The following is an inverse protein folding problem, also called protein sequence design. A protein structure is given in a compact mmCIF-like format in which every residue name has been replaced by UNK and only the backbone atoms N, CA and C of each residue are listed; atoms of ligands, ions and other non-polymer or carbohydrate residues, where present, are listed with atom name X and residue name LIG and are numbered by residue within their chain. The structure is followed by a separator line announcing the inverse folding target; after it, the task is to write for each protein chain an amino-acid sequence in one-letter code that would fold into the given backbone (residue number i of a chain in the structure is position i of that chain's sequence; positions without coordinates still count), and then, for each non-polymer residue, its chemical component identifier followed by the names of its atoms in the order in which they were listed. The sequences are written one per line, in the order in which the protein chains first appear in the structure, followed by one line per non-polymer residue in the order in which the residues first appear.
data_IF_857323737590
#
_entry.id   IF_857323737590
#
_cell.length_a   1.000
_cell.length_b   1.000
_cell.length_c   1.000
_cell.angle_alpha   90.00
_cell.angle_beta   90.00
_cell.angle_gamma   90.00
#
_symmetry.space_group_name_H-M   'P 1'
#
loop_
_entity.id
_entity.type
_entity.pdbx_description
1 polymer ?
#
# COMPACT_ATOMS: atom_id res chain seq x y z
N UNK A 1 -19.54 28.78 -1.33
CA UNK A 1 -18.61 28.53 0.48
C UNK A 1 -17.80 28.57 0.14
N UNK A 2 -16.59 29.22 0.05
CA UNK A 2 -15.27 28.79 0.27
C UNK A 2 -14.89 27.94 1.02
N UNK A 3 -14.17 27.36 1.47
CA UNK A 3 -14.12 26.56 2.45
C UNK A 3 -12.84 27.19 2.80
N UNK A 4 -12.23 27.56 3.99
CA UNK A 4 -10.56 28.04 4.30
C UNK A 4 -9.66 26.94 4.01
N UNK A 5 -9.04 27.12 2.71
CA UNK A 5 -7.54 26.99 2.35
C UNK A 5 -6.03 26.59 2.92
N UNK A 6 -6.45 26.73 4.29
CA UNK A 6 -5.62 26.94 5.55
C UNK A 6 -6.31 26.05 6.89
N UNK A 7 -7.09 24.94 6.65
CA UNK A 7 -7.18 24.07 7.49
C UNK A 7 -6.14 23.39 7.07
N UNK A 8 -5.13 23.14 8.62
CA UNK A 8 -4.90 21.94 8.85
C UNK A 8 -5.12 20.77 8.56
N UNK A 9 -4.66 19.91 7.59
CA UNK A 9 -5.37 18.68 7.62
C UNK A 9 -4.81 18.01 8.56
N UNK A 10 -5.16 17.27 8.94
CA UNK A 10 -4.74 15.90 10.25
C UNK A 10 -3.91 15.33 9.41
N UNK A 11 -2.67 14.86 10.31
CA UNK A 11 -1.76 13.97 9.14
C UNK A 11 -2.37 12.68 8.88
N UNK A 12 -2.60 12.24 7.66
CA UNK A 12 -3.53 11.31 6.79
C UNK A 12 -3.23 9.73 7.68
N UNK A 13 -3.81 8.92 7.72
CA UNK A 13 -2.98 7.13 7.98
C UNK A 13 -2.56 6.89 7.25
N UNK A 14 -1.19 6.24 7.38
CA UNK A 14 -0.59 5.96 6.59
C UNK A 14 -0.47 4.08 6.36
N UNK A 15 -0.91 3.65 5.15
CA UNK A 15 -0.70 1.96 4.72
C UNK A 15 0.45 1.92 4.56
N UNK A 16 1.18 0.85 5.16
CA UNK A 16 2.34 0.21 4.60
C UNK A 16 1.97 -1.36 4.05
N UNK A 17 2.37 -1.39 2.50
CA UNK A 17 2.07 -2.69 1.59
C UNK A 17 3.55 -3.47 2.07
N UNK A 18 3.84 -4.51 2.69
CA UNK A 18 4.30 -5.67 3.08
C UNK A 18 4.48 -6.08 3.19
N UNK A 19 4.95 -7.99 2.26
CA UNK A 19 4.82 -8.88 2.87
C UNK A 19 4.95 -9.59 4.27
N UNK A 20 3.88 -10.65 4.77
CA UNK A 20 3.85 -10.80 6.37
C UNK A 20 5.72 -11.50 6.28
N UNK A 21 6.19 -12.05 5.30
CA UNK A 21 7.44 -12.46 5.73
C UNK A 21 8.23 -11.72 5.66
N UNK A 22 8.57 -10.30 5.35
CA UNK A 22 9.02 -9.12 5.02
C UNK A 22 9.27 -8.27 6.51
N UNK A 23 9.72 -9.39 7.60
CA UNK A 23 9.58 -8.59 8.95
C UNK A 23 10.66 -8.01 9.38
N UNK A 24 12.00 -7.81 8.87
CA UNK A 24 12.96 -7.17 9.04
C UNK A 24 12.35 -5.27 8.68
N UNK A 25 11.91 -5.34 7.04
CA UNK A 25 11.38 -4.51 6.56
C UNK A 25 10.58 -3.96 7.31
N UNK A 26 9.33 -4.41 7.97
CA UNK A 26 7.77 -4.11 8.70
C UNK A 26 8.54 -3.44 9.91
N UNK A 27 9.67 -3.84 10.79
CA UNK A 27 10.47 -3.33 12.26
C UNK A 27 11.23 -2.00 11.60
N UNK A 28 11.85 -1.88 10.49
CA UNK A 28 12.49 -0.83 10.23
C UNK A 28 11.24 0.20 9.65
N UNK A 29 10.10 -0.34 8.63
CA UNK A 29 9.05 1.21 8.57
C UNK A 29 8.07 1.73 9.70
N UNK A 30 7.96 0.03 10.98
CA UNK A 30 7.47 0.81 11.82
C UNK A 30 8.51 1.88 12.88
N UNK A 31 9.89 1.66 12.93
CA UNK A 31 10.78 2.55 13.37
C UNK A 31 10.96 4.06 12.91
N UNK A 32 10.72 4.32 11.62
CA UNK A 32 10.64 5.28 10.72
C UNK A 32 9.75 6.08 10.66
N UNK A 33 8.26 5.37 10.67
CA UNK A 33 7.01 6.22 10.98
C UNK A 33 6.72 6.59 12.60
N UNK A 34 7.60 5.70 13.30
CA UNK A 34 7.39 6.64 14.87
C UNK A 34 6.10 6.86 15.20
N UNK A 35 5.75 7.48 15.85
CA UNK A 35 4.53 8.12 16.23
C UNK A 35 3.12 8.74 14.70
N UNK A 36 2.90 8.56 14.08
CA UNK A 36 2.47 8.91 13.01
C UNK A 36 1.09 7.39 12.99
N UNK A 37 0.12 7.92 12.31
CA UNK A 37 -1.33 6.97 12.44
C UNK A 37 -1.12 6.20 11.00
N UNK A 38 -0.79 4.59 11.41
CA UNK A 38 -0.32 3.50 10.09
C UNK A 38 -1.34 2.04 10.52
N UNK A 39 -1.30 1.72 9.37
CA UNK A 39 -1.26 0.38 9.35
C UNK A 39 -0.55 -0.93 8.76
N UNK A 40 -0.29 -1.96 8.28
CA UNK A 40 0.42 -2.59 7.80
C UNK A 40 -0.57 -3.44 6.74
N UNK A 41 -0.70 -3.19 5.36
CA UNK A 41 -1.30 -3.98 4.72
C UNK A 41 -0.17 -5.11 4.27
N UNK A 42 -0.87 -6.52 4.70
CA UNK A 42 -0.17 -7.66 4.24
C UNK A 42 -0.22 -7.92 3.28
N UNK A 43 0.60 -7.54 2.03
CA UNK A 43 0.93 -7.51 0.49
C UNK A 43 0.73 -9.09 0.17
N UNK A 44 0.13 -9.06 -1.30
CA UNK A 44 0.51 -10.47 -1.63
C UNK A 44 1.20 -10.45 -2.33
N UNK A 45 1.94 -11.80 -2.32
CA UNK A 45 2.83 -12.57 -2.99
C UNK A 45 2.47 -13.04 -4.33
N UNK A 46 2.50 -12.31 -5.48
CA UNK A 46 2.47 -12.66 -6.67
C UNK A 46 2.99 -14.10 -7.00
N UNK A 47 4.63 -14.61 -6.42
CA UNK A 47 4.92 -16.34 -6.85
C UNK A 47 3.83 -17.13 -6.21
N UNK A 48 3.41 -16.91 -5.35
CA UNK A 48 2.47 -18.05 -4.46
C UNK A 48 1.26 -18.01 -5.27
N UNK A 49 0.81 -17.09 -6.04
CA UNK A 49 -0.40 -17.15 -6.48
C UNK A 49 -0.74 -18.29 -7.51
N UNK A 50 -2.05 -18.57 -8.04
CA UNK A 50 -2.10 -19.77 -9.17
C UNK A 50 -1.43 -18.63 -10.15
N UNK A 51 -1.63 -19.94 -11.72
CA UNK A 51 -1.55 -19.51 -12.65
C UNK A 51 -2.33 -18.95 -13.69
N UNK A 52 -4.18 -19.51 -13.12
CA UNK A 52 -4.75 -18.84 -13.61
C UNK A 52 -5.42 -17.56 -13.16
N UNK A 53 -5.15 -17.61 -11.70
CA UNK A 53 -5.45 -15.92 -11.02
C UNK A 53 -3.77 -15.32 -12.19
N UNK A 54 -2.80 -15.70 -12.13
CA UNK A 54 -1.92 -14.57 -13.01
C UNK A 54 -2.34 -14.20 -13.97
N UNK A 55 -2.91 -15.38 -15.29
CA UNK A 55 -3.53 -15.13 -16.00
C UNK A 55 -4.77 -14.00 -16.67
N UNK A 56 -5.38 -13.88 -15.12
CA UNK A 56 -6.66 -13.10 -15.28
C UNK A 56 -6.28 -11.62 -15.26
N UNK A 57 -5.24 -11.34 -14.86
CA UNK A 57 -4.80 -9.99 -14.20
C UNK A 57 -3.95 -9.47 -15.31
N UNK A 58 -3.52 -10.43 -16.17
CA UNK A 58 -2.50 -10.71 -17.42
C UNK A 58 -3.21 -10.39 -18.59
N UNK A 59 -4.38 -10.81 -18.79
CA UNK A 59 -4.81 -10.52 -20.20
C UNK A 59 -5.33 -9.41 -20.64
N UNK A 60 -5.68 -8.58 -19.41
CA UNK A 60 -6.00 -6.72 -19.87
C UNK A 60 -5.04 -6.16 -19.34
N UNK A 61 -4.01 -6.50 -19.37
CA UNK A 61 -3.09 -5.27 -19.41
C UNK A 61 -1.93 -5.57 -21.14
N UNK A 62 -1.70 -4.55 -21.41
CA UNK A 62 -0.63 -4.06 -22.31
C UNK A 62 0.31 -4.91 -22.36
N UNK A 63 0.98 -5.65 -21.75
CA UNK A 63 1.63 -6.87 -21.49
C UNK A 63 1.76 -7.70 -20.60
N UNK A 64 2.67 -8.91 -20.83
CA UNK A 64 2.75 -10.12 -19.59
C UNK A 64 2.81 -9.48 -18.62
N UNK A 65 2.39 -9.36 -17.54
CA UNK A 65 2.99 -9.15 -16.03
C UNK A 65 3.54 -10.12 -15.43
N UNK A 66 4.92 -10.12 -14.73
CA UNK A 66 5.44 -10.60 -13.72
C UNK A 66 4.33 -11.32 -13.08
N UNK A 67 4.62 -12.36 -11.80
CA UNK A 67 3.66 -12.61 -10.87
C UNK A 67 4.19 -11.25 -9.97
N UNK A 68 5.41 -10.96 -9.22
CA UNK A 68 5.62 -9.71 -8.42
C UNK A 68 4.71 -8.73 -8.91
N UNK A 69 4.81 -8.22 -10.08
CA UNK A 69 4.00 -6.86 -10.64
C UNK A 69 2.28 -7.34 -10.50
N UNK A 70 1.76 -8.30 -10.34
CA UNK A 70 0.46 -8.90 -10.08
C UNK A 70 0.22 -8.77 -8.50
N UNK A 71 1.17 -8.96 -8.03
CA UNK A 71 1.51 -9.45 -6.32
C UNK A 71 0.88 -7.74 -5.76
N UNK A 72 2.14 -7.05 -6.49
CA UNK A 72 1.94 -5.25 -6.07
C UNK A 72 1.03 -4.76 -6.78
N UNK A 73 0.28 -4.92 -7.91
CA UNK A 73 -0.91 -4.41 -8.02
C UNK A 73 -2.08 -4.72 -6.88
N UNK A 74 -2.31 -5.88 -7.00
CA UNK A 74 -2.93 -6.73 -5.83
C UNK A 74 -3.10 -6.26 -4.59
N UNK A 75 -2.19 -5.63 -3.69
CA UNK A 75 -1.47 -5.23 -2.87
C UNK A 75 -1.92 -3.53 -2.62
N UNK A 76 -1.39 -3.09 -3.89
CA UNK A 76 -1.79 -1.68 -3.84
C UNK A 76 -3.46 -1.32 -3.98
N UNK A 77 -4.14 -2.12 -4.58
CA UNK A 77 -5.68 -2.24 -5.19
C UNK A 77 -6.48 -2.31 -3.76
N UNK A 78 -5.81 -3.27 -2.75
CA UNK A 78 -6.20 -3.61 -1.60
C UNK A 78 -6.08 -2.52 -0.69
N UNK A 79 -4.94 -1.67 -0.31
CA UNK A 79 -4.76 -0.64 0.00
C UNK A 79 -5.41 0.76 0.12
N UNK A 80 -5.66 0.68 -1.86
CA UNK A 80 -6.58 2.00 -1.94
C UNK A 80 -7.69 1.31 -1.70
N UNK A 81 -8.27 0.57 -1.30
CA UNK A 81 -9.43 0.18 -1.10
C UNK A 81 -9.83 0.46 0.75
N UNK A 82 -9.05 0.07 1.55
CA UNK A 82 -8.73 0.62 3.11
C UNK A 82 -9.21 2.35 2.76
N UNK A 83 -8.08 3.38 1.91
CA UNK A 83 -8.36 4.38 2.22
C UNK A 83 -9.28 4.93 2.02
N UNK A 84 -9.92 4.14 0.67
CA UNK A 84 -11.68 4.86 0.32
C UNK A 84 -12.53 4.32 1.39
N UNK A 85 -12.63 3.27 1.61
CA UNK A 85 -13.35 3.26 2.82
C UNK A 85 -13.41 3.62 4.47
N UNK A 86 -12.21 3.94 4.53
CA UNK A 86 -11.57 5.23 5.43
C UNK A 86 -12.50 6.13 5.87
N UNK A 87 -12.50 7.22 7.42
CA UNK A 87 -13.02 8.17 7.79
C UNK A 87 -12.51 9.00 7.20
N UNK A 88 -11.10 8.70 6.99
CA UNK A 88 -10.26 10.30 6.20
C UNK A 88 -10.53 10.82 5.08
N UNK A 89 -10.16 12.05 4.61
CA UNK A 89 -10.59 12.61 3.49
C UNK A 89 -9.47 11.99 2.65
N UNK A 90 -8.45 11.51 2.69
CA UNK A 90 -7.29 10.89 1.74
C UNK A 90 -6.63 10.06 2.75
N UNK A 91 -5.39 9.21 2.81
CA UNK A 91 -4.61 8.15 3.31
C UNK A 91 -3.52 8.53 2.58
N UNK A 92 -2.54 7.90 2.43
CA UNK A 92 -0.94 7.78 2.12
C UNK A 92 -0.69 6.45 1.97
N UNK A 93 -0.57 5.31 0.93
CA UNK A 93 0.36 4.18 0.66
C UNK A 93 1.54 4.62 0.56
N UNK A 94 2.64 3.82 1.38
CA UNK A 94 3.86 3.51 1.56
C UNK A 94 4.10 1.71 1.26
N UNK A 95 5.16 1.95 0.10
CA UNK A 95 5.83 0.27 0.18
C UNK A 95 7.01 0.25 1.22
N UNK A 96 7.16 -1.05 1.80
CA UNK A 96 8.15 -1.70 2.86
C UNK A 96 9.79 -1.09 2.65
N UNK A 97 9.75 -0.91 1.56
CA UNK A 97 11.28 -0.37 1.21
C UNK A 97 11.60 1.02 0.64
N UNK A 98 10.27 2.24 1.09
CA UNK A 98 10.66 3.38 1.11
C UNK A 98 11.54 4.09 2.92
N UNK A 99 12.10 5.03 2.06
CA UNK A 99 13.02 6.05 3.41
C UNK A 99 12.83 7.35 3.85
N UNK A 100 12.62 6.98 4.90
CA UNK A 100 12.18 8.50 5.58
C UNK A 100 13.16 9.42 5.85
N UNK A 101 13.00 10.55 5.89
CA UNK A 101 13.85 11.58 6.03
C UNK A 101 13.45 12.51 6.82
N UNK A 102 13.98 12.77 8.11
CA UNK A 102 13.66 13.73 9.23
C UNK A 102 14.12 15.28 8.88
#
# INVERSE_FOLDING_TARGET
VAGDANATLAPPHVYVVNLASATERRARMAAELGGAPYSFVDAVDGHALPKDTLATYTKHAVRELLPGEVGCFLSHYKAIGQVAAGPDAWGLVLEDDASLSS
#
